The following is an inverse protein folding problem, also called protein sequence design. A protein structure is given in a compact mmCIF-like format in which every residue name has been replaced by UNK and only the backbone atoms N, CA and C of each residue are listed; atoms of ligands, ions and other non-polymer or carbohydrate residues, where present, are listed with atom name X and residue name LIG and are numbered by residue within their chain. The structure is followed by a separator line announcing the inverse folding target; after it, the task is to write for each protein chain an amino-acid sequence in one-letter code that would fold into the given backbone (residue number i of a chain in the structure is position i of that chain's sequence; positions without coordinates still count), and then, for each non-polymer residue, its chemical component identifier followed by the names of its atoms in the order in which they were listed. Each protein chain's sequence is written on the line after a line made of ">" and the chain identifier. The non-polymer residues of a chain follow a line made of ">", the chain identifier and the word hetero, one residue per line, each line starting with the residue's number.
data_IF_623329216023
#
_entry.id   IF_623329216023
#
_cell.length_a   1.000
_cell.length_b   1.000
_cell.length_c   1.000
_cell.angle_alpha   90.00
_cell.angle_beta   90.00
_cell.angle_gamma   90.00
#
_symmetry.space_group_name_H-M   'P 1'
#
loop_
_entity.id
_entity.type
_entity.pdbx_description
1 polymer ?
2 polymer ?
3 polymer ?
#
# COMPACT_ATOMS: atom_id res chain seq x y z
N UNK A 82 28.59 38.08 10.12
CA UNK A 82 29.98 37.98 10.56
C UNK A 82 30.61 36.69 10.06
N UNK A 83 29.87 35.59 10.16
CA UNK A 83 30.42 34.29 9.76
C UNK A 83 30.77 34.25 8.28
N UNK A 84 29.97 34.77 7.36
CA UNK A 84 30.33 34.62 5.93
C UNK A 84 31.65 35.30 5.58
N UNK A 85 31.94 36.45 6.18
CA UNK A 85 33.20 37.12 5.90
C UNK A 85 34.38 36.26 6.37
N UNK A 86 34.26 35.67 7.57
CA UNK A 86 35.31 34.79 8.06
C UNK A 86 35.49 33.57 7.15
N UNK A 87 34.38 33.01 6.68
CA UNK A 87 34.46 31.83 5.82
C UNK A 87 35.17 32.15 4.51
N UNK A 88 34.78 33.25 3.85
CA UNK A 88 35.44 33.59 2.60
C UNK A 88 36.88 34.04 2.83
N UNK A 89 37.19 34.62 4.00
CA UNK A 89 38.58 34.92 4.31
C UNK A 89 39.40 33.65 4.47
N UNK A 90 38.82 32.63 5.10
CA UNK A 90 39.52 31.35 5.18
C UNK A 90 39.74 30.75 3.80
N UNK A 91 38.73 30.83 2.94
CA UNK A 91 38.89 30.33 1.58
C UNK A 91 39.97 31.10 0.83
N UNK A 92 40.02 32.42 1.03
CA UNK A 92 41.08 33.22 0.42
C UNK A 92 42.44 32.80 0.93
N UNK A 93 42.56 32.57 2.24
CA UNK A 93 43.82 32.12 2.80
C UNK A 93 44.26 30.79 2.18
N UNK A 94 43.30 29.89 1.97
CA UNK A 94 43.61 28.66 1.25
C UNK A 94 44.07 28.96 -0.17
N UNK A 95 43.44 29.95 -0.81
CA UNK A 95 43.81 30.29 -2.19
C UNK A 95 45.20 30.89 -2.26
N UNK A 96 45.51 31.82 -1.35
CA UNK A 96 46.76 32.59 -1.40
C UNK A 96 47.86 31.97 -0.55
N UNK A 97 47.87 30.65 -0.39
CA UNK A 97 48.92 29.97 0.37
C UNK A 97 48.96 30.47 1.80
N UNK A 127 33.32 44.99 -5.28
CA UNK A 127 32.73 44.78 -3.96
C UNK A 127 31.49 43.89 -4.08
N UNK A 128 30.73 44.06 -5.17
CA UNK A 128 29.53 43.26 -5.36
C UNK A 128 29.85 41.78 -5.42
N UNK A 129 31.00 41.41 -5.99
CA UNK A 129 31.39 40.01 -6.01
C UNK A 129 31.57 39.49 -4.60
N UNK A 130 32.14 40.31 -3.70
CA UNK A 130 32.26 39.90 -2.31
C UNK A 130 30.90 39.67 -1.67
N UNK A 131 29.94 40.55 -1.95
CA UNK A 131 28.60 40.37 -1.42
C UNK A 131 27.96 39.08 -1.93
N UNK A 132 28.13 38.80 -3.23
CA UNK A 132 27.57 37.57 -3.78
C UNK A 132 28.23 36.34 -3.17
N UNK A 133 29.54 36.39 -2.98
CA UNK A 133 30.24 35.28 -2.33
C UNK A 133 29.73 35.07 -0.92
N UNK A 134 29.54 36.16 -0.17
CA UNK A 134 29.00 36.05 1.17
C UNK A 134 27.59 35.46 1.15
N UNK A 135 26.78 35.85 0.17
CA UNK A 135 25.41 35.34 0.09
C UNK A 135 25.40 33.85 -0.21
N UNK A 136 26.24 33.39 -1.15
CA UNK A 136 26.26 31.96 -1.45
C UNK A 136 26.81 31.18 -0.27
N UNK A 137 27.79 31.73 0.45
CA UNK A 137 28.26 31.09 1.66
C UNK A 137 27.14 31.01 2.69
N UNK A 138 26.35 32.07 2.80
CA UNK A 138 25.22 32.05 3.72
C UNK A 138 24.23 30.96 3.36
N UNK A 139 23.95 30.82 2.06
CA UNK A 139 23.03 29.77 1.61
C UNK A 139 23.58 28.39 1.94
N UNK A 140 24.87 28.17 1.68
CA UNK A 140 25.45 26.86 1.95
C UNK A 140 25.44 26.54 3.45
N UNK A 141 25.80 27.51 4.29
CA UNK A 141 25.81 27.27 5.72
C UNK A 141 24.39 27.09 6.25
N UNK A 142 23.40 27.79 5.67
CA UNK A 142 22.02 27.57 6.07
C UNK A 142 21.56 26.16 5.70
N UNK A 143 21.94 25.68 4.52
CA UNK A 143 21.61 24.31 4.15
C UNK A 143 22.24 23.32 5.12
N UNK A 144 23.51 23.53 5.47
CA UNK A 144 24.17 22.66 6.43
C UNK A 144 23.49 22.73 7.80
N UNK A 145 23.07 23.93 8.20
CA UNK A 145 22.41 24.09 9.49
C UNK A 145 21.07 23.35 9.51
N UNK A 146 20.31 23.42 8.41
CA UNK A 146 19.06 22.66 8.35
C UNK A 146 19.32 21.16 8.37
N UNK A 147 20.39 20.71 7.70
CA UNK A 147 20.74 19.29 7.77
C UNK A 147 21.03 18.88 9.21
N UNK A 148 21.80 19.70 9.91
CA UNK A 148 22.11 19.41 11.31
C UNK A 148 20.84 19.43 12.16
N UNK A 149 19.92 20.34 11.85
CA UNK A 149 18.66 20.38 12.59
C UNK A 149 17.86 19.10 12.37
N UNK A 150 17.83 18.59 11.13
CA UNK A 150 17.15 17.33 10.88
C UNK A 150 17.82 16.19 11.64
N UNK A 151 19.14 16.17 11.68
CA UNK A 151 19.84 15.13 12.43
C UNK A 151 19.50 15.23 13.91
N UNK A 152 19.46 16.44 14.44
CA UNK A 152 19.12 16.63 15.85
C UNK A 152 17.71 16.14 16.14
N UNK A 153 16.76 16.49 15.27
CA UNK A 153 15.38 16.04 15.45
C UNK A 153 15.29 14.52 15.40
N UNK A 154 16.02 13.91 14.46
CA UNK A 154 16.02 12.46 14.37
C UNK A 154 16.54 11.83 15.66
N UNK A 155 17.65 12.36 16.17
CA UNK A 155 18.21 11.81 17.41
C UNK A 155 17.24 11.96 18.57
N UNK A 156 16.64 13.14 18.71
CA UNK A 156 15.70 13.36 19.81
C UNK A 156 14.49 12.45 19.73
N UNK A 157 14.19 11.93 18.55
CA UNK A 157 13.09 11.00 18.36
C UNK A 157 11.86 11.61 17.71
N UNK A 158 11.88 12.90 17.41
CA UNK A 158 10.73 13.57 16.81
C UNK A 158 10.87 13.60 15.29
N UNK A 159 10.88 12.40 14.71
CA UNK A 159 10.93 12.24 13.26
C UNK A 159 10.44 10.85 12.88
N UNK A 160 9.15 10.59 12.96
CA UNK A 160 8.65 9.23 12.71
C UNK A 160 8.82 8.80 11.26
N UNK A 161 9.71 7.83 11.05
CA UNK A 161 9.90 7.19 9.76
C UNK A 161 9.61 5.71 9.94
N UNK A 162 8.75 5.18 9.08
CA UNK A 162 8.22 3.84 9.29
C UNK A 162 9.23 2.78 8.87
N UNK A 163 9.61 1.85 9.74
CA UNK A 163 10.41 0.71 9.29
C UNK A 163 9.55 -0.25 8.48
N UNK A 164 10.17 -0.90 7.50
CA UNK A 164 9.47 -1.86 6.69
C UNK A 164 8.98 -3.01 7.57
N UNK A 165 7.73 -3.40 7.39
CA UNK A 165 7.11 -4.36 8.31
C UNK A 165 7.73 -5.73 8.08
N UNK A 166 8.21 -6.42 9.12
CA UNK A 166 8.74 -7.76 8.93
C UNK A 166 7.67 -8.73 8.46
N UNK A 167 8.09 -9.68 7.63
CA UNK A 167 7.17 -10.73 7.20
C UNK A 167 6.81 -11.68 8.32
N UNK A 168 7.71 -11.83 9.30
CA UNK A 168 7.50 -12.76 10.41
C UNK A 168 6.50 -12.22 11.42
N UNK A 169 5.87 -11.08 11.12
CA UNK A 169 4.91 -10.48 12.04
C UNK A 169 3.80 -11.46 12.39
N UNK A 170 3.52 -11.58 13.68
CA UNK A 170 2.52 -12.55 14.15
C UNK A 170 1.10 -12.15 13.79
N UNK A 171 0.87 -10.91 13.37
CA UNK A 171 -0.45 -10.43 13.00
C UNK A 171 -1.31 -10.25 14.25
N UNK A 172 -2.13 -9.21 14.26
CA UNK A 172 -2.94 -8.90 15.43
C UNK A 172 -4.21 -9.76 15.45
N UNK A 173 -4.98 -9.60 16.52
CA UNK A 173 -6.25 -10.30 16.67
C UNK A 173 -7.42 -9.54 16.05
N UNK A 174 -7.17 -8.39 15.44
CA UNK A 174 -8.20 -7.63 14.78
C UNK A 174 -7.60 -6.61 13.82
N UNK A 175 -8.46 -5.92 13.07
CA UNK A 175 -7.96 -4.92 12.11
C UNK A 175 -7.26 -3.76 12.79
N UNK A 176 -6.66 -2.85 12.01
CA UNK A 176 -5.98 -1.72 12.61
C UNK A 176 -6.95 -0.82 13.37
N UNK A 177 -8.16 -0.62 12.82
CA UNK A 177 -9.09 0.31 13.45
C UNK A 177 -9.39 -0.10 14.89
N UNK A 178 -9.44 -1.39 15.18
CA UNK A 178 -9.54 -1.84 16.56
C UNK A 178 -8.27 -1.52 17.33
N UNK A 179 -7.13 -1.41 16.63
CA UNK A 179 -5.87 -1.00 17.24
C UNK A 179 -5.45 -1.95 18.36
N UNK A 180 -5.82 -3.22 18.25
CA UNK A 180 -5.44 -4.21 19.25
C UNK A 180 -3.95 -4.53 19.15
N UNK A 181 -3.39 -4.97 20.26
CA UNK A 181 -1.97 -5.34 20.31
C UNK A 181 -1.76 -6.74 19.75
N UNK A 188 -0.60 1.82 23.27
CA UNK A 188 0.09 1.35 22.08
C UNK A 188 0.95 2.47 21.49
N UNK A 189 2.20 2.16 21.20
CA UNK A 189 3.10 3.16 20.67
C UNK A 189 2.68 3.52 19.24
N UNK A 190 3.11 4.69 18.75
CA UNK A 190 2.67 5.11 17.41
C UNK A 190 3.21 4.24 16.31
N UNK A 191 2.71 3.01 16.22
CA UNK A 191 3.13 2.10 15.17
C UNK A 191 2.52 2.51 13.84
N UNK A 192 3.03 1.93 12.76
CA UNK A 192 2.46 2.12 11.44
C UNK A 192 2.50 0.79 10.69
N UNK A 193 1.47 0.53 9.90
CA UNK A 193 1.23 -0.83 9.43
C UNK A 193 0.13 -0.84 8.38
N UNK A 194 -0.17 -2.04 7.89
CA UNK A 194 -1.10 -2.25 6.79
C UNK A 194 -1.88 -3.52 7.03
N UNK A 195 -3.06 -3.61 6.42
CA UNK A 195 -3.96 -4.73 6.64
C UNK A 195 -3.51 -5.92 5.81
N UNK A 196 -3.31 -7.05 6.47
CA UNK A 196 -2.85 -8.25 5.78
C UNK A 196 -4.01 -8.97 5.12
N UNK A 197 -3.95 -9.27 3.82
CA UNK A 197 -5.04 -10.03 3.19
C UNK A 197 -5.21 -11.44 3.72
N UNK A 198 -4.26 -11.97 4.48
CA UNK A 198 -4.34 -13.35 4.95
C UNK A 198 -5.58 -13.56 5.81
N UNK A 199 -5.75 -12.74 6.84
CA UNK A 199 -6.84 -12.92 7.80
C UNK A 199 -7.55 -11.61 8.10
N UNK A 200 -7.39 -10.60 7.26
CA UNK A 200 -8.04 -9.32 7.47
C UNK A 200 -7.49 -8.50 8.61
N UNK A 201 -6.68 -9.08 9.49
CA UNK A 201 -5.99 -8.34 10.52
C UNK A 201 -4.75 -7.68 9.94
N UNK A 202 -4.18 -6.75 10.69
CA UNK A 202 -3.06 -5.97 10.21
C UNK A 202 -1.85 -6.16 11.12
N UNK A 203 -0.68 -6.30 10.49
CA UNK A 203 0.58 -6.60 11.16
C UNK A 203 1.32 -5.29 11.40
N UNK A 204 1.49 -4.91 12.67
CA UNK A 204 1.97 -3.58 12.99
C UNK A 204 3.29 -3.65 13.75
N UNK A 205 4.15 -2.67 13.47
CA UNK A 205 5.48 -2.57 14.06
C UNK A 205 5.64 -1.17 14.61
N UNK A 206 6.12 -0.99 15.84
CA UNK A 206 6.31 0.37 16.38
C UNK A 206 7.40 1.12 15.65
N UNK A 207 7.25 2.45 15.61
CA UNK A 207 8.27 3.31 15.01
C UNK A 207 9.47 3.39 15.95
N UNK A 208 10.69 3.13 15.49
CA UNK A 208 11.86 3.18 16.38
C UNK A 208 12.11 4.62 16.84
N UNK A 209 12.06 4.83 18.15
CA UNK A 209 12.18 6.18 18.68
C UNK A 209 13.57 6.77 18.42
N UNK A 210 14.62 5.98 18.62
CA UNK A 210 15.98 6.52 18.63
C UNK A 210 16.35 7.18 17.30
N UNK A 211 16.47 6.38 16.25
CA UNK A 211 16.83 6.88 14.91
C UNK A 211 15.88 6.24 13.91
N UNK A 212 14.75 6.89 13.65
CA UNK A 212 13.78 6.32 12.73
C UNK A 212 14.22 6.53 11.29
N UNK A 213 14.52 7.78 10.92
CA UNK A 213 15.00 8.04 9.57
C UNK A 213 16.28 7.26 9.28
N UNK A 214 17.24 7.32 10.20
CA UNK A 214 18.49 6.63 10.00
C UNK A 214 18.32 5.12 9.89
N UNK A 215 17.53 4.54 10.78
CA UNK A 215 17.32 3.09 10.73
C UNK A 215 16.59 2.68 9.46
N UNK A 216 15.59 3.46 9.04
CA UNK A 216 14.87 3.13 7.82
C UNK A 216 15.80 3.19 6.62
N UNK A 217 16.65 4.23 6.54
CA UNK A 217 17.58 4.32 5.43
C UNK A 217 18.62 3.20 5.48
N UNK A 218 19.04 2.79 6.68
CA UNK A 218 19.96 1.66 6.78
C UNK A 218 19.31 0.39 6.27
N UNK A 219 18.05 0.16 6.62
CA UNK A 219 17.33 -1.01 6.10
C UNK A 219 17.19 -0.92 4.59
N UNK A 220 16.89 0.27 4.07
CA UNK A 220 16.75 0.44 2.63
C UNK A 220 18.06 0.15 1.91
N UNK A 221 19.18 0.61 2.46
CA UNK A 221 20.48 0.34 1.86
C UNK A 221 20.90 -1.11 2.02
N UNK A 222 20.41 -1.79 3.06
CA UNK A 222 20.76 -3.19 3.24
C UNK A 222 20.16 -4.09 2.16
N UNK A 223 19.18 -3.60 1.41
CA UNK A 223 18.56 -4.37 0.34
C UNK A 223 19.01 -3.86 -1.02
N UNK B 83 34.41 18.00 -12.26
CA UNK B 83 33.33 18.84 -11.76
C UNK B 83 33.87 19.84 -10.73
N UNK B 84 34.67 19.37 -9.76
CA UNK B 84 35.23 20.32 -8.78
C UNK B 84 36.05 21.42 -9.41
N UNK B 85 36.70 21.15 -10.54
CA UNK B 85 37.52 22.17 -11.19
C UNK B 85 36.66 23.36 -11.62
N UNK B 86 35.46 23.09 -12.15
CA UNK B 86 34.59 24.18 -12.57
C UNK B 86 34.18 25.04 -11.37
N UNK B 87 33.83 24.41 -10.25
CA UNK B 87 33.46 25.16 -9.06
C UNK B 87 34.63 25.99 -8.54
N UNK B 88 35.83 25.41 -8.54
CA UNK B 88 37.01 26.16 -8.10
C UNK B 88 37.26 27.37 -8.99
N UNK B 89 37.14 27.18 -10.31
CA UNK B 89 37.31 28.29 -11.24
C UNK B 89 36.26 29.36 -10.98
N UNK B 90 35.01 28.94 -10.75
CA UNK B 90 33.94 29.90 -10.47
C UNK B 90 34.23 30.70 -9.21
N UNK B 91 34.73 30.03 -8.18
CA UNK B 91 35.01 30.73 -6.93
C UNK B 91 36.16 31.71 -7.08
N UNK B 92 37.25 31.27 -7.70
CA UNK B 92 38.38 32.19 -7.90
C UNK B 92 38.00 33.34 -8.82
N UNK B 93 37.05 33.13 -9.74
CA UNK B 93 36.56 34.24 -10.54
C UNK B 93 35.73 35.20 -9.69
N UNK B 94 34.83 34.68 -8.88
CA UNK B 94 34.08 35.54 -7.95
C UNK B 94 35.03 36.38 -7.11
N UNK B 95 36.18 35.80 -6.75
CA UNK B 95 37.17 36.58 -6.01
C UNK B 95 37.84 37.61 -6.92
N UNK B 96 38.20 37.23 -8.14
CA UNK B 96 38.96 38.08 -9.05
C UNK B 96 38.37 38.03 -10.46
N UNK B 97 37.06 38.21 -10.55
CA UNK B 97 36.38 38.24 -11.84
C UNK B 97 37.03 39.23 -12.80
N UNK B 126 52.22 23.46 -2.49
CA UNK B 126 51.22 24.30 -3.12
C UNK B 126 50.07 23.51 -3.70
N UNK B 127 50.40 22.51 -4.53
CA UNK B 127 49.37 21.69 -5.14
C UNK B 127 48.58 20.91 -4.09
N UNK B 128 49.20 20.61 -2.95
CA UNK B 128 48.51 19.84 -1.91
C UNK B 128 47.30 20.60 -1.39
N UNK B 129 47.46 21.90 -1.15
CA UNK B 129 46.34 22.68 -0.62
C UNK B 129 45.31 22.99 -1.68
N UNK B 130 45.73 23.07 -2.95
CA UNK B 130 44.75 23.14 -4.04
C UNK B 130 43.91 21.87 -4.09
N UNK B 131 44.55 20.70 -3.92
CA UNK B 131 43.81 19.46 -3.83
C UNK B 131 42.90 19.47 -2.61
N UNK B 132 43.34 20.09 -1.52
CA UNK B 132 42.48 20.19 -0.34
C UNK B 132 41.23 21.02 -0.63
N UNK B 133 41.39 22.15 -1.33
CA UNK B 133 40.24 22.94 -1.72
C UNK B 133 39.31 22.13 -2.62
N UNK B 134 39.88 21.38 -3.57
CA UNK B 134 39.07 20.54 -4.43
C UNK B 134 38.35 19.46 -3.64
N UNK B 135 38.97 18.93 -2.60
CA UNK B 135 38.34 17.89 -1.78
C UNK B 135 37.18 18.47 -0.96
N UNK B 136 37.36 19.68 -0.43
CA UNK B 136 36.26 20.33 0.27
C UNK B 136 35.11 20.60 -0.70
N UNK B 137 35.43 21.02 -1.93
CA UNK B 137 34.40 21.23 -2.94
C UNK B 137 33.67 19.93 -3.22
N UNK B 138 34.41 18.83 -3.35
CA UNK B 138 33.78 17.54 -3.60
C UNK B 138 32.89 17.13 -2.43
N UNK B 139 33.32 17.42 -1.20
CA UNK B 139 32.50 17.10 -0.04
C UNK B 139 31.20 17.89 -0.07
N UNK B 140 31.27 19.18 -0.42
CA UNK B 140 30.06 19.97 -0.55
C UNK B 140 29.15 19.41 -1.64
N UNK B 141 29.72 19.03 -2.77
CA UNK B 141 28.93 18.46 -3.86
C UNK B 141 28.27 17.16 -3.42
N UNK B 142 29.00 16.36 -2.65
CA UNK B 142 28.44 15.11 -2.14
C UNK B 142 27.27 15.38 -1.18
N UNK B 143 27.40 16.37 -0.33
CA UNK B 143 26.30 16.72 0.57
C UNK B 143 25.08 17.18 -0.22
N UNK B 144 25.29 18.03 -1.22
CA UNK B 144 24.18 18.47 -2.06
C UNK B 144 23.56 17.29 -2.80
N UNK B 145 24.38 16.37 -3.28
CA UNK B 145 23.85 15.19 -3.95
C UNK B 145 23.02 14.35 -3.00
N UNK B 146 23.46 14.20 -1.76
CA UNK B 146 22.72 13.42 -0.78
C UNK B 146 21.36 14.04 -0.48
N UNK B 147 21.34 15.37 -0.29
CA UNK B 147 20.06 16.01 -0.01
C UNK B 147 19.14 15.96 -1.23
N UNK B 148 19.71 16.12 -2.43
CA UNK B 148 18.91 15.98 -3.63
C UNK B 148 18.35 14.58 -3.78
N UNK B 149 19.15 13.56 -3.43
CA UNK B 149 18.67 12.19 -3.46
C UNK B 149 17.53 11.99 -2.48
N UNK B 150 17.65 12.56 -1.28
CA UNK B 150 16.55 12.48 -0.32
C UNK B 150 15.29 13.11 -0.90
N UNK B 151 15.43 14.27 -1.54
CA UNK B 151 14.27 14.94 -2.13
C UNK B 151 13.65 14.09 -3.22
N UNK B 152 14.49 13.48 -4.08
CA UNK B 152 13.96 12.67 -5.17
C UNK B 152 13.24 11.44 -4.63
N UNK B 153 13.82 10.76 -3.64
CA UNK B 153 13.16 9.59 -3.08
C UNK B 153 11.83 9.97 -2.43
N UNK B 154 11.78 11.13 -1.76
CA UNK B 154 10.49 11.58 -1.24
C UNK B 154 9.51 11.88 -2.37
N UNK B 155 9.99 12.47 -3.46
CA UNK B 155 9.14 12.73 -4.61
C UNK B 155 8.51 11.45 -5.12
N UNK B 156 9.32 10.40 -5.25
CA UNK B 156 8.79 9.12 -5.72
C UNK B 156 7.92 8.44 -4.66
N UNK B 157 7.86 8.97 -3.46
CA UNK B 157 6.95 8.50 -2.43
C UNK B 157 7.22 7.12 -1.86
N UNK B 158 8.49 6.80 -1.58
CA UNK B 158 8.85 5.63 -0.80
C UNK B 158 9.57 6.03 0.47
N UNK B 159 9.14 7.14 1.07
CA UNK B 159 9.64 7.63 2.35
C UNK B 159 8.45 7.66 3.30
N UNK B 160 8.20 6.57 4.03
CA UNK B 160 6.92 6.44 4.75
C UNK B 160 6.89 7.23 6.06
N UNK B 161 6.84 8.55 5.93
CA UNK B 161 6.79 9.44 7.09
C UNK B 161 5.31 9.74 7.35
N UNK B 162 4.75 9.14 8.38
CA UNK B 162 3.32 9.29 8.61
C UNK B 162 3.03 10.65 9.24
N UNK B 163 2.10 11.43 8.67
CA UNK B 163 1.89 12.81 9.15
C UNK B 163 1.12 12.84 10.45
N UNK B 164 1.80 13.23 11.53
CA UNK B 164 1.14 13.43 12.81
C UNK B 164 1.56 14.78 13.38
N UNK B 165 1.14 15.08 14.61
CA UNK B 165 1.51 16.33 15.25
C UNK B 165 1.02 17.51 14.42
N UNK B 171 -5.75 14.00 13.88
CA UNK B 171 -7.12 13.69 14.30
C UNK B 171 -7.82 12.85 13.23
N UNK B 172 -9.02 12.35 13.58
CA UNK B 172 -9.82 11.56 12.66
C UNK B 172 -9.10 10.27 12.28
N UNK B 173 -9.83 9.34 11.67
CA UNK B 173 -9.29 8.06 11.28
C UNK B 173 -8.98 8.04 9.78
N UNK B 174 -8.61 6.88 9.28
CA UNK B 174 -8.30 6.71 7.88
C UNK B 174 -8.23 5.25 7.48
N UNK B 175 -8.06 4.99 6.18
CA UNK B 175 -7.99 3.61 5.70
C UNK B 175 -6.60 3.02 5.84
N UNK B 176 -6.57 1.72 6.15
CA UNK B 176 -5.33 0.93 6.13
C UNK B 176 -5.43 -0.04 4.97
N UNK B 177 -4.54 0.10 3.99
CA UNK B 177 -4.63 -0.67 2.76
C UNK B 177 -3.88 -1.99 2.93
N UNK B 178 -3.79 -2.76 1.84
CA UNK B 178 -3.13 -4.05 1.89
C UNK B 178 -1.62 -3.88 1.96
N UNK B 179 -0.94 -4.97 2.32
CA UNK B 179 0.50 -4.99 2.50
C UNK B 179 1.16 -5.49 1.22
N UNK B 180 2.03 -4.66 0.65
CA UNK B 180 2.80 -5.03 -0.53
C UNK B 180 4.28 -4.87 -0.24
N UNK B 181 5.09 -5.73 -0.84
CA UNK B 181 6.53 -5.75 -0.62
C UNK B 181 7.23 -4.96 -1.71
N UNK B 182 8.14 -4.08 -1.29
CA UNK B 182 8.83 -3.18 -2.21
C UNK B 182 10.16 -3.79 -2.62
N UNK B 183 10.34 -4.00 -3.93
CA UNK B 183 11.60 -4.47 -4.49
C UNK B 183 12.07 -5.76 -3.82
N UNK B 184 11.11 -6.61 -3.44
CA UNK B 184 11.43 -7.90 -2.85
C UNK B 184 12.10 -7.74 -1.49
N UNK B 185 12.05 -8.79 -0.67
CA UNK B 185 12.73 -8.77 0.62
C UNK B 185 11.87 -9.31 1.75
N UNK B 186 10.65 -9.75 1.44
CA UNK B 186 9.71 -10.29 2.41
C UNK B 186 9.25 -9.25 3.43
N UNK B 187 9.56 -7.97 3.21
CA UNK B 187 9.15 -6.89 4.10
C UNK B 187 8.14 -6.02 3.38
N UNK B 188 7.05 -5.70 4.06
CA UNK B 188 5.89 -5.06 3.45
C UNK B 188 5.91 -3.57 3.74
N UNK B 189 5.70 -2.77 2.71
CA UNK B 189 5.67 -1.32 2.86
C UNK B 189 4.43 -0.91 3.66
N UNK B 190 4.58 -0.14 4.74
CA UNK B 190 3.39 0.25 5.52
C UNK B 190 2.45 1.14 4.73
N UNK B 191 1.17 1.03 5.06
CA UNK B 191 0.13 1.82 4.41
C UNK B 191 -0.58 2.79 5.34
N UNK B 192 -0.56 2.56 6.65
CA UNK B 192 -1.19 3.47 7.59
C UNK B 192 -0.37 3.52 8.88
N UNK B 193 -0.56 4.60 9.62
CA UNK B 193 0.17 4.87 10.84
C UNK B 193 -0.83 4.96 11.98
N UNK B 194 -0.70 4.07 12.96
CA UNK B 194 -1.72 3.84 13.97
C UNK B 194 -1.16 4.13 15.35
N UNK B 195 -1.96 4.80 16.18
CA UNK B 195 -1.57 5.09 17.56
C UNK B 195 -2.78 4.90 18.47
N UNK B 196 -2.58 4.23 19.60
CA UNK B 196 -3.62 4.04 20.62
C UNK B 196 -3.08 4.40 22.00
N UNK B 197 -3.24 5.64 22.42
CA UNK B 197 -3.03 5.97 23.83
C UNK B 197 -4.11 5.32 24.70
N UNK B 198 -3.88 5.36 26.01
CA UNK B 198 -4.79 4.67 26.93
C UNK B 198 -6.20 5.25 26.91
N UNK B 199 -6.37 6.48 26.38
CA UNK B 199 -7.69 7.11 26.43
C UNK B 199 -8.03 7.87 25.15
N UNK B 200 -7.38 7.56 24.03
CA UNK B 200 -7.61 8.31 22.81
C UNK B 200 -8.55 7.66 21.82
N UNK B 201 -8.86 6.37 22.04
CA UNK B 201 -9.70 5.59 21.12
C UNK B 201 -8.93 5.21 19.86
N UNK B 202 -7.71 5.71 19.72
CA UNK B 202 -6.75 5.30 18.70
C UNK B 202 -7.14 5.81 17.32
N UNK B 203 -6.15 6.26 16.54
CA UNK B 203 -6.39 6.75 15.20
C UNK B 203 -5.35 6.15 14.24
N UNK B 204 -5.78 5.99 12.99
CA UNK B 204 -4.94 5.42 11.93
C UNK B 204 -5.04 6.30 10.71
N UNK B 205 -3.93 6.93 10.34
CA UNK B 205 -3.86 7.87 9.22
C UNK B 205 -3.03 7.24 8.11
N UNK B 206 -3.50 7.21 6.86
CA UNK B 206 -2.69 6.62 5.80
C UNK B 206 -1.47 7.47 5.48
N UNK B 207 -0.38 6.79 5.13
CA UNK B 207 0.82 7.49 4.65
C UNK B 207 0.60 7.91 3.20
N UNK B 208 0.75 9.19 2.86
CA UNK B 208 0.45 9.62 1.49
C UNK B 208 1.49 9.11 0.50
N UNK B 209 1.03 8.97 -0.75
CA UNK B 209 1.92 8.68 -1.86
C UNK B 209 2.64 9.93 -2.36
N UNK B 210 2.25 11.10 -1.88
CA UNK B 210 2.90 12.36 -2.19
C UNK B 210 4.06 12.55 -1.22
N UNK B 211 4.57 13.78 -1.11
CA UNK B 211 5.74 14.02 -0.27
C UNK B 211 5.39 13.79 1.19
N UNK B 212 5.62 12.57 1.68
CA UNK B 212 5.27 12.25 3.06
C UNK B 212 6.18 12.98 4.04
N UNK B 213 7.49 12.99 3.78
CA UNK B 213 8.41 13.71 4.65
C UNK B 213 8.12 15.20 4.63
N UNK B 214 7.94 15.77 3.44
CA UNK B 214 7.65 17.19 3.36
C UNK B 214 6.38 17.56 4.07
N UNK B 215 5.33 16.75 3.89
CA UNK B 215 4.06 17.03 4.57
C UNK B 215 4.20 16.89 6.07
N UNK B 216 4.93 15.87 6.55
CA UNK B 216 5.13 15.78 7.98
C UNK B 216 5.84 17.01 8.51
N UNK B 217 6.89 17.46 7.81
CA UNK B 217 7.60 18.66 8.24
C UNK B 217 6.68 19.87 8.26
N UNK B 218 5.80 20.00 7.26
CA UNK B 218 4.92 21.17 7.22
C UNK B 218 3.90 21.13 8.35
N UNK B 219 3.04 20.10 8.36
CA UNK B 219 2.08 19.97 9.45
C UNK B 219 2.71 19.68 10.80
N UNK B 220 4.04 19.64 10.90
CA UNK B 220 4.71 19.74 12.18
C UNK B 220 5.09 21.17 12.51
N UNK B 221 5.62 21.92 11.54
CA UNK B 221 6.05 23.29 11.75
C UNK B 221 4.88 24.26 11.82
N UNK B 222 3.68 23.86 11.42
CA UNK B 222 2.52 24.75 11.53
C UNK B 222 2.27 25.14 12.98
N UNK B 223 2.35 24.18 13.89
CA UNK B 223 2.14 24.43 15.31
C UNK B 223 3.47 24.48 16.05
N UNK C 3 -2.42 -0.04 -14.75
CA UNK C 3 -2.04 -0.88 -13.59
C UNK C 3 -1.64 -2.28 -14.05
N UNK C 4 -2.43 -3.28 -13.67
CA UNK C 4 -2.17 -4.68 -14.01
C UNK C 4 -3.22 -5.19 -14.98
N UNK C 5 -2.78 -5.86 -16.03
CA UNK C 5 -3.67 -6.58 -16.94
C UNK C 5 -3.54 -8.07 -16.62
N UNK C 6 -4.62 -8.66 -16.14
CA UNK C 6 -4.64 -10.07 -15.76
C UNK C 6 -5.49 -10.83 -16.76
N UNK C 7 -4.91 -11.85 -17.38
CA UNK C 7 -5.59 -12.70 -18.35
C UNK C 7 -5.49 -14.13 -17.87
N UNK C 8 -6.63 -14.78 -17.64
CA UNK C 8 -6.64 -16.18 -17.26
C UNK C 8 -6.70 -17.07 -18.50
N UNK C 9 -6.53 -18.36 -18.29
CA UNK C 9 -6.61 -19.34 -19.37
C UNK C 9 -6.74 -20.73 -18.76
N UNK C 10 -6.68 -21.75 -19.61
CA UNK C 10 -6.65 -23.12 -19.13
C UNK C 10 -7.97 -23.68 -18.67
N UNK C 11 -9.08 -23.21 -19.23
CA UNK C 11 -10.40 -23.70 -18.88
C UNK C 11 -11.03 -24.46 -20.04
N UNK C 12 -11.73 -25.54 -19.72
CA UNK C 12 -12.37 -26.32 -20.76
C UNK C 12 -13.05 -27.53 -20.18
N UNK C 13 -13.67 -28.30 -21.07
CA UNK C 13 -14.37 -29.51 -20.68
C UNK C 13 -13.38 -30.54 -20.14
N UNK C 14 -13.68 -31.11 -18.98
CA UNK C 14 -12.87 -32.17 -18.40
C UNK C 14 -13.79 -33.15 -17.68
N UNK C 15 -13.43 -34.42 -17.73
CA UNK C 15 -14.18 -35.43 -17.01
C UNK C 15 -13.98 -35.26 -15.50
N UNK C 16 -14.91 -35.76 -14.70
CA UNK C 16 -14.73 -35.69 -13.25
C UNK C 16 -13.48 -36.46 -12.83
N UNK C 17 -12.83 -35.96 -11.78
CA UNK C 17 -11.60 -36.55 -11.31
C UNK C 17 -10.37 -36.17 -12.11
N UNK C 18 -10.51 -35.30 -13.10
CA UNK C 18 -9.39 -34.87 -13.91
C UNK C 18 -8.59 -33.77 -13.23
N UNK C 19 -7.66 -33.22 -14.00
CA UNK C 19 -6.78 -32.15 -13.51
C UNK C 19 -6.78 -31.00 -14.49
N UNK C 20 -6.70 -29.78 -13.96
CA UNK C 20 -6.58 -28.57 -14.76
C UNK C 20 -5.51 -27.67 -14.18
N UNK C 21 -4.91 -26.85 -15.04
CA UNK C 21 -3.90 -25.89 -14.62
C UNK C 21 -4.31 -24.51 -15.15
N UNK C 22 -5.02 -23.75 -14.32
CA UNK C 22 -5.43 -22.41 -14.73
C UNK C 22 -4.29 -21.43 -14.53
N UNK C 23 -4.09 -20.57 -15.51
CA UNK C 23 -2.93 -19.67 -15.55
C UNK C 23 -3.41 -18.24 -15.68
N UNK C 24 -2.95 -17.38 -14.78
CA UNK C 24 -3.18 -15.94 -14.83
C UNK C 24 -1.87 -15.26 -15.18
N UNK C 25 -1.80 -14.70 -16.39
CA UNK C 25 -0.58 -14.08 -16.91
C UNK C 25 -0.67 -12.58 -16.66
N UNK C 26 -0.27 -12.16 -15.46
CA UNK C 26 -0.27 -10.73 -15.15
C UNK C 26 0.77 -10.02 -15.98
N UNK C 27 0.41 -8.85 -16.50
CA UNK C 27 1.29 -8.04 -17.32
C UNK C 27 1.77 -6.85 -16.48
N UNK C 28 3.04 -6.88 -16.10
CA UNK C 28 3.60 -5.83 -15.27
C UNK C 28 4.46 -6.36 -14.15
N UNK C 29 5.57 -5.69 -13.86
CA UNK C 29 6.43 -6.10 -12.75
C UNK C 29 5.75 -5.92 -11.42
N UNK C 30 4.84 -4.95 -11.31
CA UNK C 30 4.17 -4.69 -10.04
C UNK C 30 3.34 -5.87 -9.58
N UNK C 31 3.12 -6.86 -10.44
CA UNK C 31 2.49 -8.11 -10.03
C UNK C 31 3.25 -8.76 -8.87
N UNK C 32 4.56 -8.55 -8.82
CA UNK C 32 5.39 -9.23 -7.83
C UNK C 32 5.08 -8.79 -6.41
N UNK C 33 4.49 -7.61 -6.23
CA UNK C 33 4.36 -7.04 -4.88
C UNK C 33 3.09 -7.46 -4.17
N UNK C 34 2.02 -7.76 -4.90
CA UNK C 34 0.71 -7.96 -4.30
C UNK C 34 0.44 -9.43 -4.02
N UNK C 35 -0.41 -9.66 -3.03
CA UNK C 35 -1.08 -10.95 -2.91
C UNK C 35 -1.94 -11.18 -4.14
N UNK C 36 -2.13 -12.45 -4.50
CA UNK C 36 -3.09 -12.81 -5.52
C UNK C 36 -4.06 -13.84 -4.96
N UNK C 37 -5.18 -14.00 -5.64
CA UNK C 37 -6.20 -14.93 -5.20
C UNK C 37 -6.98 -15.43 -6.40
N UNK C 38 -7.48 -16.65 -6.26
CA UNK C 38 -8.42 -17.24 -7.20
C UNK C 38 -9.77 -17.30 -6.51
N UNK C 39 -10.78 -16.72 -7.15
CA UNK C 39 -12.14 -16.69 -6.60
C UNK C 39 -13.08 -17.24 -7.67
N UNK C 40 -13.87 -18.24 -7.30
CA UNK C 40 -14.75 -18.89 -8.26
C UNK C 40 -16.19 -18.47 -8.02
N UNK C 41 -16.86 -18.11 -9.12
CA UNK C 41 -18.31 -17.89 -9.12
C UNK C 41 -18.95 -19.12 -9.75
N UNK C 42 -19.63 -19.92 -8.95
CA UNK C 42 -20.29 -21.10 -9.47
C UNK C 42 -21.45 -20.70 -10.38
N UNK C 43 -21.82 -21.55 -11.34
CA UNK C 43 -22.84 -21.16 -12.31
C UNK C 43 -24.18 -20.92 -11.62
N UNK C 44 -24.65 -19.68 -11.70
CA UNK C 44 -25.92 -19.33 -11.08
C UNK C 44 -25.86 -19.16 -9.58
N UNK C 45 -24.68 -19.25 -8.98
CA UNK C 45 -24.49 -19.05 -7.55
C UNK C 45 -23.66 -17.77 -7.35
N UNK C 46 -23.33 -17.50 -6.09
CA UNK C 46 -22.55 -16.33 -5.75
C UNK C 46 -21.06 -16.61 -5.76
N UNK C 47 -20.29 -15.56 -5.47
CA UNK C 47 -18.85 -15.68 -5.44
C UNK C 47 -18.42 -16.62 -4.32
N UNK C 48 -17.38 -17.40 -4.58
CA UNK C 48 -16.79 -18.27 -3.57
C UNK C 48 -15.28 -18.18 -3.67
N UNK C 49 -14.63 -17.95 -2.53
CA UNK C 49 -13.18 -17.87 -2.50
C UNK C 49 -12.57 -19.25 -2.68
N UNK C 50 -11.49 -19.33 -3.46
CA UNK C 50 -10.82 -20.59 -3.75
C UNK C 50 -9.44 -20.63 -3.11
N UNK C 51 -8.57 -19.68 -3.44
CA UNK C 51 -7.20 -19.74 -2.95
C UNK C 51 -6.60 -18.35 -2.86
N UNK C 52 -5.58 -18.22 -2.02
CA UNK C 52 -4.84 -16.98 -1.85
C UNK C 52 -3.35 -17.28 -1.70
N UNK C 53 -2.54 -16.47 -2.37
CA UNK C 53 -1.09 -16.62 -2.43
C UNK C 53 -0.46 -15.29 -2.06
N UNK C 54 0.60 -15.34 -1.26
CA UNK C 54 1.34 -14.14 -0.89
C UNK C 54 2.40 -13.87 -1.96
N UNK C 55 3.32 -12.95 -1.67
CA UNK C 55 4.29 -12.52 -2.67
C UNK C 55 5.25 -13.64 -3.03
N UNK C 56 5.78 -14.34 -2.03
CA UNK C 56 6.82 -15.33 -2.26
C UNK C 56 6.30 -16.76 -2.38
N UNK C 57 5.09 -17.03 -1.90
CA UNK C 57 4.55 -18.36 -1.91
C UNK C 57 4.73 -19.12 -0.61
N UNK C 58 5.31 -18.50 0.41
CA UNK C 58 5.45 -19.18 1.69
C UNK C 58 4.09 -19.51 2.29
N UNK C 59 3.12 -18.61 2.13
CA UNK C 59 1.80 -18.75 2.72
C UNK C 59 0.79 -18.99 1.60
N UNK C 60 0.18 -20.17 1.60
CA UNK C 60 -0.83 -20.54 0.62
C UNK C 60 -2.09 -20.95 1.38
N UNK C 61 -3.19 -20.27 1.09
CA UNK C 61 -4.44 -20.45 1.84
C UNK C 61 -5.52 -20.96 0.90
N UNK C 62 -6.25 -21.97 1.33
CA UNK C 62 -7.35 -22.52 0.56
C UNK C 62 -8.63 -22.52 1.41
N UNK C 63 -9.76 -22.59 0.72
CA UNK C 63 -11.05 -22.73 1.40
C UNK C 63 -11.25 -24.20 1.76
N UNK C 64 -11.98 -24.44 2.85
CA UNK C 64 -12.08 -25.78 3.40
C UNK C 64 -12.61 -26.78 2.38
N UNK C 65 -13.37 -26.30 1.38
CA UNK C 65 -13.96 -27.21 0.41
C UNK C 65 -12.90 -27.83 -0.50
N UNK C 66 -11.79 -27.14 -0.73
CA UNK C 66 -10.81 -27.55 -1.73
C UNK C 66 -9.46 -27.87 -1.10
N UNK C 67 -9.35 -27.82 0.22
CA UNK C 67 -8.07 -28.09 0.86
C UNK C 67 -7.62 -29.51 0.56
N UNK C 68 -6.37 -29.65 0.13
CA UNK C 68 -5.82 -30.94 -0.24
C UNK C 68 -6.02 -31.33 -1.69
N UNK C 69 -6.81 -30.56 -2.44
CA UNK C 69 -7.08 -30.84 -3.85
C UNK C 69 -6.48 -29.81 -4.79
N UNK C 70 -6.51 -28.53 -4.42
CA UNK C 70 -5.97 -27.47 -5.25
C UNK C 70 -4.61 -27.04 -4.72
N UNK C 71 -3.75 -26.61 -5.63
CA UNK C 71 -2.43 -26.09 -5.28
C UNK C 71 -2.25 -24.76 -5.99
N UNK C 72 -2.23 -23.69 -5.23
CA UNK C 72 -1.96 -22.36 -5.76
C UNK C 72 -0.47 -22.13 -5.75
N UNK C 73 0.04 -21.46 -6.77
CA UNK C 73 1.47 -21.18 -6.87
C UNK C 73 1.64 -19.99 -7.79
N UNK C 74 2.83 -19.39 -7.72
CA UNK C 74 3.13 -18.25 -8.56
C UNK C 74 4.62 -18.26 -8.89
N UNK C 75 4.95 -17.68 -10.04
CA UNK C 75 6.33 -17.43 -10.42
C UNK C 75 6.48 -15.97 -10.79
N UNK C 76 7.52 -15.33 -10.26
CA UNK C 76 7.73 -13.91 -10.46
C UNK C 76 8.64 -13.60 -11.65
N UNK C 77 9.47 -14.55 -12.07
CA UNK C 77 10.27 -14.34 -13.26
C UNK C 77 9.40 -14.17 -14.50
N UNK C 78 8.37 -15.01 -14.63
CA UNK C 78 7.42 -14.91 -15.73
C UNK C 78 6.17 -14.14 -15.36
N UNK C 79 6.02 -13.71 -14.11
CA UNK C 79 4.87 -12.94 -13.68
C UNK C 79 3.58 -13.70 -13.98
N UNK C 80 3.43 -14.86 -13.36
CA UNK C 80 2.25 -15.69 -13.63
C UNK C 80 1.81 -16.38 -12.35
N UNK C 81 0.49 -16.59 -12.25
CA UNK C 81 -0.13 -17.24 -11.11
C UNK C 81 -0.87 -18.48 -11.60
N UNK C 82 -0.40 -19.65 -11.19
CA UNK C 82 -0.96 -20.92 -11.64
C UNK C 82 -1.69 -21.60 -10.48
N UNK C 83 -2.94 -21.96 -10.72
CA UNK C 83 -3.70 -22.80 -9.79
C UNK C 83 -3.91 -24.16 -10.43
N UNK C 84 -3.41 -25.21 -9.79
CA UNK C 84 -3.52 -26.57 -10.28
C UNK C 84 -4.61 -27.28 -9.48
N UNK C 85 -5.72 -27.58 -10.13
CA UNK C 85 -6.81 -28.32 -9.49
C UNK C 85 -6.70 -29.78 -9.89
N UNK C 86 -6.69 -30.66 -8.89
CA UNK C 86 -6.56 -32.09 -9.11
C UNK C 86 -7.79 -32.81 -8.57
N UNK C 87 -8.24 -33.82 -9.31
CA UNK C 87 -9.38 -34.64 -8.91
C UNK C 87 -10.61 -33.78 -8.62
N UNK C 88 -11.03 -33.06 -9.65
CA UNK C 88 -12.20 -32.19 -9.52
C UNK C 88 -13.46 -33.02 -9.29
N UNK C 89 -14.38 -32.44 -8.52
CA UNK C 89 -15.69 -33.03 -8.31
C UNK C 89 -16.74 -32.35 -9.19
N UNK C 90 -17.91 -32.96 -9.26
CA UNK C 90 -18.97 -32.45 -10.12
C UNK C 90 -19.45 -31.07 -9.70
N UNK C 91 -19.18 -30.66 -8.46
CA UNK C 91 -19.62 -29.37 -7.95
C UNK C 91 -18.57 -28.27 -8.09
N UNK C 92 -17.45 -28.56 -8.74
CA UNK C 92 -16.39 -27.58 -8.91
C UNK C 92 -16.55 -26.76 -10.18
N UNK C 93 -17.58 -27.01 -10.98
CA UNK C 93 -17.86 -26.16 -12.12
C UNK C 93 -18.05 -24.73 -11.67
N UNK C 94 -17.36 -23.80 -12.32
CA UNK C 94 -17.46 -22.40 -11.94
C UNK C 94 -16.73 -21.55 -12.98
N UNK C 95 -16.68 -20.25 -12.71
CA UNK C 95 -15.86 -19.31 -13.45
C UNK C 95 -14.83 -18.77 -12.47
N UNK C 96 -13.55 -19.05 -12.75
CA UNK C 96 -12.49 -18.71 -11.83
C UNK C 96 -11.88 -17.37 -12.23
N UNK C 97 -11.73 -16.48 -11.25
CA UNK C 97 -11.25 -15.14 -11.45
C UNK C 97 -9.92 -14.95 -10.73
N UNK C 98 -9.01 -14.27 -11.41
CA UNK C 98 -7.71 -13.90 -10.89
C UNK C 98 -7.78 -12.50 -10.32
N UNK C 99 -7.64 -12.37 -9.01
CA UNK C 99 -7.72 -11.09 -8.33
C UNK C 99 -6.39 -10.76 -7.68
N UNK C 100 -6.08 -9.48 -7.62
CA UNK C 100 -4.83 -8.98 -7.03
C UNK C 100 -5.15 -8.00 -5.91
N UNK C 101 -4.48 -8.17 -4.77
CA UNK C 101 -4.67 -7.29 -3.63
C UNK C 101 -3.72 -6.11 -3.77
N UNK C 102 -4.13 -5.13 -4.56
CA UNK C 102 -3.30 -3.96 -4.80
C UNK C 102 -3.08 -3.19 -3.51
N UNK C 103 -1.89 -2.63 -3.34
CA UNK C 103 -1.58 -1.87 -2.15
C UNK C 103 -2.25 -0.51 -2.10
N UNK C 104 -2.70 0.00 -3.25
CA UNK C 104 -3.39 1.28 -3.31
C UNK C 104 -4.89 1.14 -3.23
N UNK C 105 -5.41 -0.07 -3.01
CA UNK C 105 -6.84 -0.30 -2.94
C UNK C 105 -7.27 -0.84 -1.59
N UNK C 106 -6.56 -1.80 -1.03
CA UNK C 106 -6.99 -2.42 0.21
C UNK C 106 -7.93 -3.58 0.03
N UNK C 107 -8.01 -4.15 -1.17
CA UNK C 107 -8.86 -5.29 -1.44
C UNK C 107 -8.60 -5.82 -2.82
N UNK C 108 -9.37 -6.82 -3.21
CA UNK C 108 -9.22 -7.45 -4.52
C UNK C 108 -9.78 -6.51 -5.58
N UNK C 109 -8.95 -5.54 -5.97
CA UNK C 109 -9.42 -4.50 -6.88
C UNK C 109 -9.16 -4.83 -8.34
N UNK C 110 -8.00 -5.41 -8.66
CA UNK C 110 -7.68 -5.81 -10.02
C UNK C 110 -8.19 -7.22 -10.23
N UNK C 111 -9.01 -7.42 -11.25
CA UNK C 111 -9.61 -8.72 -11.53
C UNK C 111 -9.32 -9.11 -12.97
N UNK C 112 -9.35 -10.41 -13.23
CA UNK C 112 -9.14 -10.94 -14.56
C UNK C 112 -10.44 -11.29 -15.25
N UNK C 113 -10.33 -11.60 -16.55
CA UNK C 113 -11.51 -11.93 -17.36
C UNK C 113 -12.39 -12.95 -16.66
N UNK C 114 -11.84 -14.12 -16.34
CA UNK C 114 -12.60 -15.19 -15.72
C UNK C 114 -12.70 -16.40 -16.61
N UNK C 115 -12.00 -17.48 -16.25
CA UNK C 115 -11.94 -18.68 -17.08
C UNK C 115 -13.01 -19.66 -16.63
N UNK C 116 -13.78 -20.17 -17.58
CA UNK C 116 -14.94 -21.01 -17.30
C UNK C 116 -14.51 -22.47 -17.22
N UNK C 117 -14.35 -22.99 -16.00
CA UNK C 117 -14.14 -24.44 -15.86
C UNK C 117 -15.47 -25.16 -16.03
N UNK C 118 -15.41 -26.40 -16.52
CA UNK C 118 -16.62 -27.17 -16.77
C UNK C 118 -16.29 -28.66 -16.61
N UNK C 119 -16.61 -29.20 -15.44
CA UNK C 119 -16.46 -30.63 -15.19
C UNK C 119 -17.79 -31.32 -15.46
N UNK C 120 -17.77 -32.35 -16.31
CA UNK C 120 -19.00 -32.99 -16.74
C UNK C 120 -18.69 -34.41 -17.17
N UNK C 121 -19.75 -35.20 -17.31
CA UNK C 121 -19.62 -36.58 -17.77
C UNK C 121 -18.97 -36.65 -19.15
N UNK D 2 -18.87 -20.05 8.86
CA UNK D 2 -19.32 -18.70 9.12
C UNK D 2 -20.52 -18.36 8.26
N UNK D 3 -21.68 -18.19 8.89
CA UNK D 3 -22.90 -17.87 8.18
C UNK D 3 -22.98 -16.36 7.98
N UNK D 4 -22.87 -15.93 6.72
CA UNK D 4 -22.94 -14.52 6.36
C UNK D 4 -24.04 -14.36 5.33
N UNK D 5 -25.04 -13.54 5.64
CA UNK D 5 -26.30 -13.53 4.91
C UNK D 5 -26.58 -12.16 4.31
N UNK D 6 -27.11 -12.15 3.10
CA UNK D 6 -27.63 -10.99 2.42
C UNK D 6 -29.01 -11.29 1.88
N UNK D 7 -29.84 -10.27 1.65
CA UNK D 7 -31.13 -10.52 1.01
C UNK D 7 -30.93 -11.05 -0.39
N UNK D 8 -31.84 -11.90 -0.87
CA UNK D 8 -31.70 -12.39 -2.25
C UNK D 8 -31.64 -11.28 -3.29
N UNK D 9 -32.42 -10.21 -3.11
CA UNK D 9 -32.42 -9.13 -4.07
C UNK D 9 -33.21 -7.95 -3.50
N UNK D 10 -32.75 -6.74 -3.81
CA UNK D 10 -33.45 -5.51 -3.46
C UNK D 10 -33.46 -4.61 -4.70
N UNK D 11 -34.63 -4.11 -5.06
CA UNK D 11 -34.80 -3.32 -6.27
C UNK D 11 -35.52 -2.02 -5.93
N UNK D 12 -35.09 -0.93 -6.57
CA UNK D 12 -35.67 0.38 -6.38
C UNK D 12 -35.81 1.07 -7.74
N UNK D 13 -36.68 2.07 -7.79
CA UNK D 13 -36.73 2.93 -8.94
C UNK D 13 -35.47 3.80 -8.99
N UNK D 14 -35.10 4.30 -10.16
CA UNK D 14 -33.94 5.18 -10.23
C UNK D 14 -34.16 6.43 -9.40
N UNK D 15 -33.12 6.83 -8.66
CA UNK D 15 -33.16 8.03 -7.86
C UNK D 15 -33.10 7.78 -6.37
N UNK D 16 -33.88 6.82 -5.87
CA UNK D 16 -33.88 6.56 -4.44
C UNK D 16 -32.52 6.00 -4.01
N UNK D 17 -32.39 5.78 -2.71
CA UNK D 17 -31.15 5.34 -2.10
C UNK D 17 -31.37 3.97 -1.47
N UNK D 18 -30.52 3.01 -1.82
CA UNK D 18 -30.66 1.63 -1.37
C UNK D 18 -29.68 1.39 -0.23
N UNK D 19 -30.14 0.72 0.82
CA UNK D 19 -29.30 0.31 1.94
C UNK D 19 -29.27 -1.22 1.93
N UNK D 20 -28.34 -1.77 1.17
CA UNK D 20 -28.16 -3.22 1.10
C UNK D 20 -27.63 -3.70 2.43
N UNK D 21 -28.32 -4.61 3.13
CA UNK D 21 -27.82 -5.12 4.40
C UNK D 21 -26.99 -6.38 4.25
N UNK D 22 -26.07 -6.57 5.19
CA UNK D 22 -25.17 -7.72 5.23
C UNK D 22 -25.05 -8.14 6.69
N UNK D 23 -25.92 -9.05 7.11
CA UNK D 23 -26.01 -9.44 8.52
C UNK D 23 -25.10 -10.62 8.79
N UNK D 24 -24.19 -10.44 9.73
CA UNK D 24 -23.34 -11.54 10.20
C UNK D 24 -22.91 -11.26 11.61
N UNK D 25 -22.72 -12.34 12.38
CA UNK D 25 -22.39 -12.16 13.79
C UNK D 25 -21.01 -11.54 13.96
N UNK D 26 -20.86 -10.74 15.00
CA UNK D 26 -19.62 -10.05 15.32
C UNK D 26 -19.06 -9.26 14.13
N UNK D 27 -19.90 -8.93 13.14
CA UNK D 27 -19.39 -8.27 11.95
C UNK D 27 -18.90 -6.86 12.24
N UNK D 28 -19.29 -6.27 13.36
CA UNK D 28 -18.76 -4.96 13.71
C UNK D 28 -17.26 -4.99 13.93
N UNK D 29 -16.77 -6.05 14.59
CA UNK D 29 -15.34 -6.17 14.84
C UNK D 29 -14.56 -6.31 13.54
N UNK D 30 -15.07 -7.08 12.60
CA UNK D 30 -14.38 -7.30 11.35
C UNK D 30 -14.60 -6.14 10.38
N UNK D 31 -13.72 -6.06 9.39
CA UNK D 31 -13.86 -5.08 8.31
C UNK D 31 -14.43 -5.78 7.08
N UNK D 32 -15.28 -5.07 6.36
CA UNK D 32 -16.10 -5.65 5.29
C UNK D 32 -15.77 -4.94 3.98
N UNK D 33 -15.64 -5.72 2.92
CA UNK D 33 -15.47 -5.20 1.58
C UNK D 33 -16.74 -5.48 0.77
N UNK D 34 -17.02 -4.61 -0.20
CA UNK D 34 -18.20 -4.76 -1.05
C UNK D 34 -17.74 -4.77 -2.50
N UNK D 35 -18.11 -5.82 -3.22
CA UNK D 35 -17.78 -6.01 -4.62
C UNK D 35 -19.03 -5.91 -5.47
N UNK D 36 -18.89 -5.32 -6.65
CA UNK D 36 -19.97 -5.18 -7.62
C UNK D 36 -19.66 -6.07 -8.81
N UNK D 37 -20.45 -7.12 -8.99
CA UNK D 37 -20.31 -8.04 -10.11
C UNK D 37 -21.43 -7.78 -11.11
N UNK D 38 -21.06 -7.57 -12.36
CA UNK D 38 -22.07 -7.43 -13.39
C UNK D 38 -22.09 -8.66 -14.29
N UNK D 39 -23.28 -9.12 -14.71
CA UNK D 39 -23.32 -10.27 -15.63
C UNK D 39 -22.39 -10.10 -16.82
N UNK D 40 -21.40 -10.99 -16.94
CA UNK D 40 -20.46 -10.94 -18.04
C UNK D 40 -19.27 -10.04 -17.83
N UNK D 41 -19.06 -9.50 -16.64
CA UNK D 41 -17.93 -8.64 -16.35
C UNK D 41 -17.30 -9.05 -15.03
N UNK D 42 -16.00 -8.75 -14.91
CA UNK D 42 -15.28 -9.11 -13.71
C UNK D 42 -15.78 -8.28 -12.53
N UNK D 43 -15.72 -8.83 -11.31
CA UNK D 43 -16.17 -8.06 -10.15
C UNK D 43 -15.35 -6.78 -9.96
N UNK D 44 -16.01 -5.75 -9.45
CA UNK D 44 -15.40 -4.45 -9.20
C UNK D 44 -15.43 -4.19 -7.71
N UNK D 45 -14.27 -3.87 -7.14
CA UNK D 45 -14.19 -3.53 -5.73
C UNK D 45 -14.83 -2.18 -5.51
N UNK D 46 -15.93 -2.15 -4.78
CA UNK D 46 -16.69 -0.92 -4.57
C UNK D 46 -16.35 -0.28 -3.23
N UNK D 47 -16.23 -1.08 -2.17
CA UNK D 47 -15.88 -0.57 -0.85
C UNK D 47 -14.84 -1.47 -0.22
N UNK D 48 -13.87 -0.87 0.47
CA UNK D 48 -12.93 -1.61 1.29
C UNK D 48 -12.83 -0.95 2.66
N UNK D 49 -12.48 -1.75 3.66
CA UNK D 49 -12.41 -1.29 5.05
C UNK D 49 -13.72 -0.62 5.46
N UNK D 50 -14.83 -1.29 5.13
CA UNK D 50 -16.15 -0.94 5.61
C UNK D 50 -16.67 0.33 4.93
N UNK D 51 -15.89 1.41 4.94
CA UNK D 51 -16.40 2.72 4.55
C UNK D 51 -15.60 3.42 3.45
N UNK D 52 -14.57 2.78 2.89
CA UNK D 52 -13.65 3.46 1.99
C UNK D 52 -13.78 2.91 0.57
N UNK D 53 -13.68 3.83 -0.40
CA UNK D 53 -13.86 3.51 -1.81
C UNK D 53 -12.53 3.55 -2.55
N UNK D 54 -12.28 2.63 -3.47
CA UNK D 54 -11.10 2.74 -4.32
C UNK D 54 -11.21 3.93 -5.27
N UNK D 55 -10.06 4.33 -5.80
CA UNK D 55 -10.02 5.45 -6.73
C UNK D 55 -10.88 5.15 -7.95
N UNK D 56 -11.68 6.13 -8.37
CA UNK D 56 -12.54 5.99 -9.51
C UNK D 56 -13.95 5.55 -9.20
N UNK D 57 -14.18 4.97 -8.04
CA UNK D 57 -15.54 4.56 -7.68
C UNK D 57 -16.38 5.79 -7.37
N UNK D 58 -17.56 5.96 -7.98
CA UNK D 58 -18.33 7.17 -7.74
C UNK D 58 -18.66 7.35 -6.27
N UNK D 59 -18.78 8.63 -5.86
CA UNK D 59 -19.07 8.96 -4.47
C UNK D 59 -20.45 8.51 -4.04
N UNK D 60 -21.30 8.09 -4.98
CA UNK D 60 -22.62 7.58 -4.61
C UNK D 60 -22.50 6.43 -3.63
N UNK D 61 -21.60 5.49 -3.90
CA UNK D 61 -21.42 4.34 -3.02
C UNK D 61 -20.89 4.79 -1.68
N UNK D 62 -21.34 4.12 -0.62
CA UNK D 62 -20.79 4.34 0.71
C UNK D 62 -21.05 3.09 1.54
N UNK D 63 -20.31 2.96 2.63
CA UNK D 63 -20.43 1.80 3.48
C UNK D 63 -20.67 2.20 4.92
N UNK D 64 -21.23 1.26 5.67
CA UNK D 64 -21.55 1.51 7.07
C UNK D 64 -21.54 0.19 7.82
N UNK D 65 -21.35 0.27 9.13
CA UNK D 65 -21.35 -0.91 9.98
C UNK D 65 -21.81 -0.50 11.37
N UNK D 66 -22.74 -1.27 11.94
CA UNK D 66 -23.26 -0.99 13.27
C UNK D 66 -23.65 -2.31 13.91
N UNK D 67 -22.76 -2.85 14.74
CA UNK D 67 -23.02 -4.10 15.42
C UNK D 67 -22.87 -5.29 14.51
N UNK D 68 -23.72 -6.30 14.70
CA UNK D 68 -23.67 -7.52 13.90
C UNK D 68 -24.35 -7.33 12.56
N UNK D 69 -23.93 -6.31 11.80
CA UNK D 69 -24.47 -6.08 10.47
C UNK D 69 -23.65 -5.00 9.79
N UNK D 70 -23.72 -4.99 8.46
CA UNK D 70 -23.08 -3.97 7.65
C UNK D 70 -24.07 -3.51 6.60
N UNK D 71 -23.73 -2.44 5.89
CA UNK D 71 -24.66 -1.88 4.92
C UNK D 71 -23.88 -1.19 3.81
N UNK D 72 -24.36 -1.34 2.58
CA UNK D 72 -23.88 -0.59 1.44
C UNK D 72 -24.97 0.36 0.99
N UNK D 73 -24.69 1.65 1.03
CA UNK D 73 -25.66 2.68 0.71
C UNK D 73 -25.33 3.26 -0.66
N UNK D 74 -26.28 3.17 -1.59
CA UNK D 74 -26.12 3.69 -2.93
C UNK D 74 -27.15 4.79 -3.13
N UNK D 75 -26.68 6.00 -3.45
CA UNK D 75 -27.52 7.16 -3.64
C UNK D 75 -27.49 7.59 -5.10
N UNK D 76 -28.62 8.08 -5.60
CA UNK D 76 -28.70 8.49 -6.98
C UNK D 76 -28.43 7.34 -7.94
N UNK D 77 -29.09 6.22 -7.69
CA UNK D 77 -28.86 5.01 -8.48
C UNK D 77 -29.00 5.30 -9.96
N UNK D 78 -27.91 5.15 -10.70
CA UNK D 78 -27.91 5.33 -12.14
C UNK D 78 -28.31 4.03 -12.84
N UNK D 79 -28.62 4.14 -14.13
CA UNK D 79 -29.03 2.98 -14.90
C UNK D 79 -27.93 1.93 -15.01
N UNK D 80 -26.68 2.32 -14.77
CA UNK D 80 -25.58 1.35 -14.86
C UNK D 80 -25.42 0.57 -13.56
N UNK D 81 -25.82 1.16 -12.43
CA UNK D 81 -25.54 0.56 -11.14
C UNK D 81 -26.11 -0.86 -11.02
N UNK D 82 -27.20 -1.14 -11.75
CA UNK D 82 -27.83 -2.45 -11.68
C UNK D 82 -26.81 -3.57 -11.81
N UNK D 83 -26.70 -4.37 -10.75
CA UNK D 83 -25.66 -5.40 -10.69
C UNK D 83 -25.93 -6.35 -9.54
N UNK D 84 -24.95 -7.18 -9.18
CA UNK D 84 -24.98 -7.95 -7.95
C UNK D 84 -23.92 -7.39 -7.01
N UNK D 85 -24.21 -7.44 -5.71
CA UNK D 85 -23.36 -6.82 -4.72
C UNK D 85 -23.07 -7.84 -3.62
N UNK D 86 -21.79 -8.12 -3.40
CA UNK D 86 -21.35 -9.14 -2.46
C UNK D 86 -20.54 -8.48 -1.35
N UNK D 87 -20.89 -8.79 -0.10
CA UNK D 87 -20.13 -8.34 1.05
C UNK D 87 -19.22 -9.47 1.51
N UNK D 88 -17.95 -9.15 1.73
CA UNK D 88 -16.92 -10.13 2.01
C UNK D 88 -16.21 -9.75 3.30
N UNK D 89 -15.95 -10.75 4.13
CA UNK D 89 -15.21 -10.58 5.38
C UNK D 89 -14.30 -11.78 5.57
N UNK D 90 -13.65 -11.86 6.72
CA UNK D 90 -12.74 -12.95 7.04
C UNK D 90 -13.31 -13.71 8.24
N UNK D 91 -13.52 -15.02 8.09
CA UNK D 91 -13.96 -15.80 9.24
C UNK D 91 -12.87 -15.78 10.30
N UNK D 92 -11.78 -16.49 10.05
CA UNK D 92 -10.53 -16.34 10.77
C UNK D 92 -9.38 -16.03 9.83
N UNK D 93 -9.18 -16.88 8.82
CA UNK D 93 -8.18 -16.68 7.79
C UNK D 93 -8.71 -16.96 6.39
N UNK D 94 -9.93 -17.46 6.25
CA UNK D 94 -10.56 -17.69 4.96
C UNK D 94 -11.59 -16.60 4.71
N UNK D 95 -11.52 -15.98 3.54
CA UNK D 95 -12.48 -14.92 3.21
C UNK D 95 -13.80 -15.56 2.83
N UNK D 96 -14.88 -15.10 3.46
CA UNK D 96 -16.23 -15.54 3.17
C UNK D 96 -16.97 -14.40 2.48
N UNK D 97 -17.56 -14.71 1.33
CA UNK D 97 -18.39 -13.76 0.60
C UNK D 97 -19.85 -13.94 1.01
N UNK D 98 -20.63 -12.90 0.78
CA UNK D 98 -22.06 -12.98 1.03
C UNK D 98 -22.80 -13.64 -0.11
N UNK D 99 -24.09 -13.88 0.13
CA UNK D 99 -24.92 -14.46 -0.90
C UNK D 99 -25.01 -13.59 -2.15
N UNK D 100 -24.98 -12.27 -1.95
CA UNK D 100 -25.05 -11.35 -3.06
C UNK D 100 -26.47 -10.87 -3.32
N UNK D 101 -26.68 -9.56 -3.36
CA UNK D 101 -28.00 -8.98 -3.61
C UNK D 101 -28.02 -8.39 -5.01
N UNK D 102 -29.11 -8.62 -5.73
CA UNK D 102 -29.25 -8.10 -7.09
C UNK D 102 -30.01 -6.78 -7.04
N UNK D 103 -29.31 -5.69 -7.35
CA UNK D 103 -29.92 -4.37 -7.46
C UNK D 103 -30.32 -4.14 -8.91
N UNK D 104 -31.61 -3.86 -9.13
CA UNK D 104 -32.17 -3.66 -10.45
C UNK D 104 -32.73 -2.26 -10.55
N UNK D 105 -32.41 -1.57 -11.63
CA UNK D 105 -32.88 -0.20 -11.87
C UNK D 105 -34.20 -0.28 -12.63
N UNK D 106 -35.29 0.10 -11.98
CA UNK D 106 -36.59 0.07 -12.61
C UNK D 106 -36.75 1.29 -13.52
#
# INVERSE_FOLDING_TARGET
>A
MQWNSTTFHQTLQDPRVRGLYFPAGGSSSGAVNPVPTTASPLSSIFSRIGDPALNMENITSGFLGPLLVLQAGFFLLTRILTIPQSLDSWWTSLNFLGGTTVCLGQNSQSPTSNHSPTSCPPTCPGYRWMALRRFIIFLFILLLALIFLLVLLDYQGMLPVCPLIPGSSTTSTGPCRTCMTTAQGTSMYPSCCCTKPSDGNCTCIPIPSSWAFGKFLWEWASARFSWLSLLVPFVQWFVGLSPTVWLSVIWMMWYWGPSLYSILSPFLPLLPIFFALWVYI
>B
MQWNSTTFHQTLQDPRVRGLYFPAGGSSSGAVNPVPTTASPLSSIFSRIGDPALNMENITSGFLGPLLVLQAGFFLLTRILTIPQSLDSWWTSLNFLGGTTVCLGQNSQSPTSNHSPTSCPPTCPGYRWMALRRFIIFLFILLLALIFLLVLLDYQGMLPVCPLIPGSSTTSTGPCRTCMTTAQGTSMYPSCCCTKPSDGNCTCIPIPSSWAFGKFLWEWASARFSWLSLLVPFVQWFVGLSPTVWLSVIWMMWYWGPSLYSILSPFLPLLPIFFALWVYI
>C
GSELQLVESGGGWVQPGGSQRLSCAASGRIFRSFYMSWVRQAPGKGLEWVATINQDGSEKLYVDSVKGRFTISRDNAKNSLFLQMNNLRVEDTAVYYCAAWSGNSGGMDVWGQGTTVSVSSLEASTKGPSVFPLAPSSKSTSGGTAALGCLVKDYFPEPVTVSWNSGALTSGVHTFPAVLQSSGLYSLSSVVTVPSSSLGTQTYICNVNHKPSNTKVDKRV
>D
SYELTQPPSVSVSPGQTVSIPCSGDKLGNKNVCWFQHKPGQSPVLVIYEVKYRPSGIPERFSGSNSGNTATLTISGTQAMDEAAYFCQTWDSTTVVFGGGTRLTVLRTVAAPSVFIFPPSDEQLKSGTASVVCLLNNFYPREAKVQWKVDNALQSGNSQESVTEQDSKDSTYSLSSTLTLSKADYEKHKVYACEVTHQGLSSPVTKSFNRGEC
#
